data_IF_401652350549
#
_entry.id   IF_401652350549
#
_cell.length_a   1.000
_cell.length_b   1.000
_cell.length_c   1.000
_cell.angle_alpha   90.00
_cell.angle_beta   90.00
_cell.angle_gamma   90.00
#
_symmetry.space_group_name_H-M   'P 1'
#
loop_
_entity.id
_entity.type
_entity.pdbx_description
1 polymer ?
#
# COMPACT_ATOMS: atom_id res chain seq x y z
N UNK A 1 -0.73 0.68 21.55
CA UNK A 1 -1.53 -0.28 21.13
C UNK A 1 -0.52 -1.20 21.11
N UNK A 2 -0.77 -2.62 20.72
CA UNK A 2 -0.37 -4.04 20.23
C UNK A 2 1.01 -3.93 18.95
N UNK A 3 1.52 -3.89 19.30
CA UNK A 3 2.81 -3.89 18.35
C UNK A 3 2.16 -4.90 17.10
N UNK A 4 0.88 -5.72 17.17
CA UNK A 4 0.44 -6.77 16.09
C UNK A 4 -1.12 -5.85 15.50
N UNK A 5 -1.37 -5.15 16.49
CA UNK A 5 -2.96 -4.76 15.74
C UNK A 5 -3.10 -4.39 14.47
N UNK A 6 -1.92 -3.70 14.09
CA UNK A 6 -2.32 -3.24 12.81
C UNK A 6 -1.93 -3.84 11.36
N UNK A 7 -1.11 -5.38 11.79
CA UNK A 7 -0.80 -6.25 10.71
C UNK A 7 -2.45 -7.15 10.97
N UNK A 8 -2.85 -7.37 11.91
CA UNK A 8 -3.71 -8.21 12.36
C UNK A 8 -5.50 -7.80 11.43
N UNK A 9 -5.68 -5.68 11.16
CA UNK A 9 -6.22 -5.69 10.88
C UNK A 9 -5.87 -5.63 9.45
N UNK A 10 -5.17 -5.72 8.55
CA UNK A 10 -4.81 -5.88 7.64
C UNK A 10 -5.31 -7.35 6.78
N UNK A 11 -4.87 -8.34 7.75
CA UNK A 11 -5.32 -9.58 7.62
C UNK A 11 -6.87 -9.80 7.84
N UNK A 12 -7.63 -9.35 8.01
CA UNK A 12 -8.98 -9.49 8.28
C UNK A 12 -9.71 -8.80 7.18
N UNK A 13 -9.05 -7.24 6.14
CA UNK A 13 -8.90 -6.95 5.48
C UNK A 13 -9.25 -7.55 4.30
N UNK A 14 -7.80 -8.33 4.02
CA UNK A 14 -8.03 -9.61 3.05
C UNK A 14 -8.74 -10.94 3.06
N UNK A 15 -9.04 -11.44 4.29
CA UNK A 15 -10.23 -12.37 4.11
C UNK A 15 -11.55 -11.84 3.89
N UNK A 16 -12.09 -10.58 4.08
CA UNK A 16 -12.83 -9.98 3.98
C UNK A 16 -12.84 -9.68 2.41
N UNK A 17 -11.90 -8.83 1.74
CA UNK A 17 -11.75 -8.98 0.01
C UNK A 17 -11.82 -10.42 -0.63
N UNK A 18 -11.30 -11.49 -0.36
CA UNK A 18 -11.26 -12.20 -0.54
C UNK A 18 -13.10 -13.45 -0.89
N UNK A 19 -13.53 -12.80 0.53
CA UNK A 19 -14.90 -13.38 0.33
C UNK A 19 -16.04 -12.80 -0.45
N UNK A 20 -15.71 -11.30 -0.09
CA UNK A 20 -17.08 -10.50 -1.28
C UNK A 20 -16.19 -10.23 -2.89
N UNK A 21 -14.53 -11.14 -3.04
CA UNK A 21 -14.52 -11.57 -4.58
C UNK A 21 -14.64 -12.88 -4.93
N UNK A 22 -14.84 -13.79 -4.05
CA UNK A 22 -14.86 -15.33 -4.16
C UNK A 22 -15.54 -15.49 -5.72
N UNK A 23 -16.91 -15.16 -5.92
CA UNK A 23 -17.86 -15.28 -7.13
C UNK A 23 -18.03 -14.35 -8.21
N UNK A 24 -16.42 -12.79 -8.26
CA UNK A 24 -16.72 -12.42 -8.78
C UNK A 24 -15.57 -13.00 -10.06
N UNK A 25 -15.87 -13.11 -11.37
CA UNK A 25 -15.04 -12.82 -12.30
C UNK A 25 -13.56 -11.88 -13.16
N UNK A 26 -12.97 -12.51 -13.46
CA UNK A 26 -11.94 -11.22 -14.13
C UNK A 26 -13.07 -10.38 -15.08
N UNK A 27 -12.61 -9.15 -15.08
CA UNK A 27 -13.50 -8.49 -16.18
C UNK A 27 -12.30 -7.72 -16.81
N UNK A 28 -11.02 -7.74 -16.56
CA UNK A 28 -9.89 -7.05 -17.09
C UNK A 28 -9.92 -5.94 -16.83
N UNK A 29 -10.68 -5.35 -15.71
CA UNK A 29 -10.70 -3.93 -14.63
C UNK A 29 -9.31 -3.47 -14.53
N UNK A 30 -8.24 -2.87 -15.33
CA UNK A 30 -7.14 -1.99 -14.68
C UNK A 30 -7.36 -1.28 -13.62
N UNK A 31 -6.18 -1.07 -12.65
CA UNK A 31 -6.18 0.01 -11.50
C UNK A 31 -6.51 1.24 -11.80
N UNK A 32 -6.18 1.74 -13.53
CA UNK A 32 -6.57 3.35 -13.60
C UNK A 32 -7.96 3.02 -13.71
N UNK A 33 -8.63 2.12 -14.12
CA UNK A 33 -10.31 2.05 -14.19
C UNK A 33 -10.73 2.52 -12.83
N UNK A 34 -9.98 2.56 -11.47
CA UNK A 34 -10.84 2.02 -10.53
C UNK A 34 -11.71 3.52 -10.07
N UNK A 35 -13.03 3.45 -9.71
CA UNK A 35 -14.00 4.57 -9.32
C UNK A 35 -13.75 4.90 -8.40
N UNK A 36 -14.04 6.45 -8.26
CA UNK A 36 -14.35 7.35 -7.09
C UNK A 36 -14.73 6.43 -5.39
N UNK A 37 -15.45 5.42 -6.08
CA UNK A 37 -16.50 4.67 -4.86
C UNK A 37 -15.86 3.54 -4.43
N UNK A 38 -15.59 2.67 -5.17
CA UNK A 38 -14.53 1.13 -4.51
C UNK A 38 -13.50 1.41 -4.44
N UNK A 39 -12.41 2.32 -5.24
CA UNK A 39 -11.39 2.80 -5.78
C UNK A 39 -11.00 1.04 -6.29
N UNK A 40 -9.83 0.36 -6.16
CA UNK A 40 -9.45 -0.25 -6.77
C UNK A 40 -9.57 -1.96 -6.17
N UNK A 41 -10.25 -1.70 -5.43
CA UNK A 41 -11.20 -2.89 -4.80
C UNK A 41 -12.41 -3.40 -6.01
N UNK A 42 -13.09 -2.14 -7.01
CA UNK A 42 -13.19 -2.72 -8.07
C UNK A 42 -12.87 -2.94 -9.39
N UNK A 43 -11.27 -3.49 -9.33
CA UNK A 43 -10.43 -3.55 -10.16
C UNK A 43 -10.22 -5.29 -10.24
N UNK A 44 -9.95 -6.31 -10.91
CA UNK A 44 -9.11 -7.37 -10.94
C UNK A 44 -7.99 -7.47 -9.65
N UNK A 45 -7.33 -6.65 -9.52
CA UNK A 45 -6.64 -6.00 -8.21
C UNK A 45 -6.97 -7.12 -7.69
N UNK A 46 -8.30 -6.81 -6.49
CA UNK A 46 -8.95 -7.04 -5.48
C UNK A 46 -9.14 -8.75 -5.62
N UNK A 47 -8.69 -9.72 -7.14
CA UNK A 47 -8.93 -10.96 -7.23
C UNK A 47 -7.63 -11.39 -6.62
N UNK A 48 -7.82 -11.98 -5.19
CA UNK A 48 -6.42 -12.76 -5.09
C UNK A 48 -5.61 -12.17 -4.64
N UNK A 49 -6.08 -10.92 -3.84
CA UNK A 49 -5.13 -9.67 -3.42
C UNK A 49 -4.69 -10.74 -1.93
N UNK A 50 -3.58 -10.57 -1.86
CA UNK A 50 -3.32 -10.84 -0.77
C UNK A 50 -1.23 -10.14 -0.67
N UNK A 51 -1.17 -9.46 0.18
CA UNK A 51 0.05 -8.62 -0.40
C UNK A 51 1.21 -8.98 0.81
N UNK A 52 0.85 -9.69 1.94
CA UNK A 52 1.27 -10.74 2.92
C UNK A 52 2.80 -11.20 2.34
N UNK A 53 2.65 -12.11 1.06
CA UNK A 53 4.23 -12.83 0.38
C UNK A 53 5.21 -11.79 -0.02
N UNK A 54 4.86 -10.91 -0.27
CA UNK A 54 5.39 -9.38 -0.86
C UNK A 54 5.88 -8.47 0.03
N UNK A 55 5.16 -8.59 1.05
CA UNK A 55 5.46 -7.71 2.22
C UNK A 55 6.83 -8.29 3.44
N UNK A 56 6.38 -9.48 3.28
CA UNK A 56 7.40 -10.78 4.29
C UNK A 56 8.86 -10.64 3.08
N UNK A 57 8.92 -10.63 1.86
CA UNK A 57 9.86 -10.05 0.62
C UNK A 57 10.60 -9.04 1.05
N UNK A 58 9.88 -8.38 1.35
CA UNK A 58 10.21 -6.54 1.41
C UNK A 58 11.04 -6.78 3.21
N UNK A 59 10.56 -7.82 3.94
CA UNK A 59 11.36 -7.29 5.08
C UNK A 59 12.85 -8.00 5.28
N UNK A 60 12.87 -9.55 4.45
CA UNK A 60 13.45 -10.28 4.29
C UNK A 60 14.75 -9.49 3.27
N UNK A 61 14.71 -8.75 2.84
CA UNK A 61 15.04 -8.16 1.65
C UNK A 61 16.13 -6.62 2.44
N UNK A 62 15.72 -6.72 3.62
CA UNK A 62 15.93 -5.45 4.19
C UNK A 62 15.32 -3.84 3.43
N UNK A 63 14.45 -3.97 2.71
CA UNK A 63 14.11 -2.87 2.59
C UNK A 63 13.18 -1.72 3.61
N UNK A 64 13.40 -0.81 3.14
CA UNK A 64 12.95 0.34 3.98
C UNK A 64 11.65 1.25 3.66
N UNK A 65 11.13 0.60 2.53
CA UNK A 65 9.76 1.33 1.57
C UNK A 65 8.60 1.19 2.87
N UNK A 66 7.79 2.14 2.75
CA UNK A 66 7.27 2.58 3.74
C UNK A 66 5.37 2.31 3.05
N UNK A 67 4.76 1.20 3.28
CA UNK A 67 3.27 1.11 2.64
C UNK A 67 2.54 2.38 2.93
N UNK A 68 1.55 2.77 1.79
CA UNK A 68 1.02 3.84 1.96
C UNK A 68 -0.15 3.60 1.48
N UNK A 69 -1.26 4.59 0.93
CA UNK A 69 -2.30 3.85 0.24
C UNK A 69 -3.38 3.86 1.25
N UNK A 70 -4.49 3.05 0.12
CA UNK A 70 -5.39 1.99 1.03
C UNK A 70 -5.34 1.13 2.05
N UNK A 71 -4.48 0.52 1.84
CA UNK A 71 -3.45 -0.51 3.12
C UNK A 71 -3.12 0.07 4.27
N UNK A 72 -2.21 1.19 3.59
CA UNK A 72 -1.94 2.01 4.94
C UNK A 72 -3.10 2.42 5.88
N UNK A 73 -4.24 2.59 4.98
CA UNK A 73 -5.79 3.30 6.03
C UNK A 73 -6.39 1.95 6.64
N UNK A 74 -6.12 0.82 6.06
CA UNK A 74 -6.98 -0.18 6.83
C UNK A 74 -6.00 -0.37 8.18
N UNK A 75 -4.63 -0.49 8.08
CA UNK A 75 -3.86 -0.58 8.99
C UNK A 75 -4.17 0.17 10.41
N UNK A 76 -4.25 1.33 10.20
CA UNK A 76 -4.81 2.69 10.52
C UNK A 76 -6.33 1.71 11.49
N UNK A 77 -7.09 1.55 10.81
CA UNK A 77 -8.39 0.92 11.10
C UNK A 77 -9.77 1.13 10.19
N UNK A 78 -9.06 1.81 8.68
CA UNK A 78 -10.42 2.32 7.57
C UNK A 78 -10.44 1.10 7.26
N UNK A 79 -11.96 0.88 6.85
CA UNK A 79 -13.22 -0.49 6.92
C UNK A 79 -12.87 -0.63 5.10
N UNK A 80 -13.01 0.89 4.28
CA UNK A 80 -12.88 0.44 2.90
C UNK A 80 -11.62 -0.91 2.42
N UNK A 81 -12.21 -1.70 1.59
CA UNK A 81 -11.73 -2.63 1.50
C UNK A 81 -10.51 -2.19 -0.30
N UNK A 82 -9.26 -2.61 -1.09
CA UNK A 82 -8.64 -2.60 -1.53
C UNK A 82 -8.15 -3.62 -2.38
N UNK A 83 -7.83 -3.17 -3.78
CA UNK A 83 -7.02 -4.63 -4.54
C UNK A 83 -5.52 -3.78 -5.20
N UNK A 84 -4.76 -3.30 -4.04
CA UNK A 84 -3.73 -2.52 -4.50
C UNK A 84 -2.87 -2.49 -3.33
N UNK A 85 -1.58 -3.04 -3.52
CA UNK A 85 -0.36 -2.02 -2.58
C UNK A 85 0.58 -0.87 -2.75
N UNK A 86 0.39 0.47 -2.34
CA UNK A 86 1.63 1.33 -2.95
C UNK A 86 2.21 1.44 -1.58
N UNK A 87 3.51 1.74 -2.13
CA UNK A 87 4.61 2.00 -1.42
C UNK A 87 5.77 3.18 -1.68
N UNK A 88 5.79 4.23 -0.63
CA UNK A 88 6.56 5.07 -0.45
C UNK A 88 8.38 4.55 0.09
N UNK A 89 9.03 4.97 -1.51
CA UNK A 89 10.78 4.61 -0.68
C UNK A 89 11.28 5.94 -1.46
N UNK A 90 12.96 5.85 -0.60
CA UNK A 90 13.40 7.07 -0.56
C UNK A 90 14.28 7.48 -1.92
N UNK A 91 14.46 6.74 -3.06
CA UNK A 91 14.40 6.28 -4.41
C UNK A 91 16.43 6.63 -4.15
N UNK A 92 16.82 5.85 -3.48
CA UNK A 92 17.93 5.42 -3.02
C UNK A 92 18.34 4.23 -4.02
N UNK A 93 19.83 3.79 -4.71
CA UNK A 93 20.40 2.77 -4.82
C UNK A 93 20.45 1.56 -4.12
N UNK A 94 20.25 1.86 -2.50
CA UNK A 94 20.84 0.88 -1.82
C UNK A 94 18.74 0.49 -1.39
N UNK A 95 17.82 1.27 -1.24
CA UNK A 95 16.61 0.55 -1.35
C UNK A 95 16.30 0.00 -2.72
N UNK A 96 16.68 0.64 -3.95
CA UNK A 96 16.10 0.05 -5.11
C UNK A 96 16.86 -1.40 -5.17
N UNK A 97 17.98 -1.69 -4.96
CA UNK A 97 18.26 -3.08 -4.71
C UNK A 97 18.16 -4.05 -4.05
N UNK A 98 17.03 -3.53 -2.91
CA UNK A 98 16.34 -4.00 -1.58
C UNK A 98 14.50 -4.23 -1.94
N UNK A 99 14.47 -3.22 -2.88
CA UNK A 99 12.96 -3.40 -3.66
C UNK A 99 13.10 -4.80 -4.88
N UNK A 100 14.27 -4.71 -6.08
CA UNK A 100 14.64 -5.69 -6.82
C UNK A 100 14.29 -7.12 -6.42
N UNK A 101 14.81 -7.25 -4.93
CA UNK A 101 15.41 -8.43 -4.47
C UNK A 101 13.97 -9.10 -4.43
N UNK A 102 12.87 -7.96 -3.69
CA UNK A 102 11.93 -8.31 -3.24
C UNK A 102 10.59 -8.92 -4.25
N UNK A 103 10.85 -7.93 -5.30
CA UNK A 103 10.09 -8.20 -6.60
C UNK A 103 10.00 -9.52 -7.11
N UNK A 104 11.68 -9.92 -7.04
CA UNK A 104 12.01 -10.91 -7.66
C UNK A 104 11.55 -11.99 -7.22
N UNK A 105 11.99 -12.20 -6.33
CA UNK A 105 11.65 -13.32 -4.57
C UNK A 105 9.52 -13.41 -4.94
N UNK A 106 9.05 -12.38 -5.57
CA UNK A 106 7.78 -12.76 -5.32
C UNK A 106 7.12 -12.93 -6.90
N UNK A 107 7.95 -13.28 -7.83
CA UNK A 107 7.61 -13.70 -9.25
C UNK A 107 7.40 -12.68 -10.07
N UNK A 108 8.31 -11.11 -9.60
CA UNK A 108 7.59 -10.06 -10.86
C UNK A 108 8.38 -10.66 -12.52
N UNK A 109 7.12 -10.46 -13.29
CA UNK A 109 7.55 -11.01 -14.43
C UNK A 109 8.21 -9.65 -15.58
N UNK A 110 7.91 -8.39 -14.86
CA UNK A 110 8.69 -7.56 -15.81
C UNK A 110 8.91 -6.47 -14.50
N UNK A 111 10.16 -6.47 -14.70
CA UNK A 111 10.83 -5.22 -12.72
C UNK A 111 10.80 -3.87 -13.43
N UNK A 112 9.95 -3.12 -12.46
CA UNK A 112 9.68 -1.77 -12.79
C UNK A 112 11.03 -0.83 -13.15
N UNK A 113 11.12 0.20 -13.69
CA UNK A 113 11.66 0.96 -13.71
C UNK A 113 11.69 2.09 -12.48
N UNK A 114 12.44 1.57 -11.60
CA UNK A 114 13.11 2.26 -10.55
C UNK A 114 13.78 3.84 -10.56
N UNK A 115 14.17 3.96 -11.37
CA UNK A 115 14.36 5.21 -12.06
C UNK A 115 13.63 6.21 -11.96
N UNK A 116 12.24 6.35 -12.42
CA UNK A 116 10.92 6.90 -12.22
C UNK A 116 10.51 7.18 -11.04
N UNK A 117 10.01 8.38 -10.70
CA UNK A 117 9.18 9.14 -9.62
C UNK A 117 7.63 7.93 -9.20
N UNK A 118 7.68 7.43 -9.79
CA UNK A 118 6.31 6.38 -10.19
C UNK A 118 6.35 5.21 -10.84
N UNK A 119 6.58 3.95 -10.24
CA UNK A 119 6.88 2.85 -11.27
C UNK A 119 5.75 1.68 -10.93
N UNK A 120 4.65 1.24 -11.48
CA UNK A 120 3.95 0.28 -11.38
C UNK A 120 4.36 -1.03 -11.25
N UNK A 121 4.36 -2.40 -10.51
CA UNK A 121 4.52 -3.52 -10.53
C UNK A 121 3.11 -4.32 -10.05
N UNK A 122 3.90 -5.45 -10.40
CA UNK A 122 3.12 -6.56 -9.95
C UNK A 122 3.66 -7.72 -10.05
N UNK A 123 3.03 -8.76 -8.79
CA UNK A 123 3.81 -9.99 -8.39
C UNK A 123 2.88 -10.66 -7.85
N UNK A 124 2.80 -11.71 -7.10
CA UNK A 124 2.07 -13.17 -7.06
C UNK A 124 1.04 -12.53 -5.70
N UNK A 125 -0.16 -11.96 -5.89
CA UNK A 125 -0.81 -11.72 -4.82
C UNK A 125 -0.90 -10.19 -4.46
N UNK A 126 -0.11 -9.53 -5.47
CA UNK A 126 -0.21 -8.02 -5.01
C UNK A 126 0.09 -7.15 -6.05
N UNK A 127 -0.54 -6.29 -6.72
CA UNK A 127 0.02 -4.76 -7.04
C UNK A 127 -0.34 -3.77 -7.03
N UNK A 128 0.45 -2.62 -7.52
CA UNK A 128 0.50 -1.19 -7.24
C UNK A 128 1.63 -0.47 -7.50
N UNK A 129 2.04 1.03 -6.95
CA UNK A 129 2.75 1.47 -7.31
C UNK A 129 3.84 1.63 -6.00
N UNK A 130 5.09 1.84 -7.06
CA UNK A 130 6.37 2.69 -6.50
C UNK A 130 6.79 3.68 -6.77
N UNK A 131 6.48 4.63 -4.83
CA UNK A 131 6.12 6.33 -5.08
C UNK A 131 7.51 6.69 -4.21
N UNK A 132 8.27 7.53 -5.01
CA UNK A 132 9.02 8.20 -4.36
C UNK A 132 9.07 10.08 -3.82
N UNK A 133 9.44 10.74 -3.06
CA UNK A 133 9.34 11.59 -2.85
C UNK A 133 9.53 12.37 -3.67
N UNK A 134 10.13 12.51 -4.90
CA UNK A 134 10.19 13.58 -6.07
C UNK A 134 8.42 13.24 -7.00
N UNK A 135 8.10 12.44 -6.42
CA UNK A 135 6.29 12.34 -7.46
C UNK A 135 6.20 13.57 -6.95
N UNK A 136 4.99 14.71 -7.85
CA UNK A 136 4.18 15.29 -6.90
C UNK A 136 2.82 14.87 -6.21
N UNK A 137 3.02 15.43 -5.22
CA UNK A 137 2.35 15.27 -4.20
C UNK A 137 1.14 16.43 -3.50
N UNK A 138 1.10 17.16 -3.92
CA UNK A 138 0.43 18.73 -4.84
C UNK A 138 1.37 19.50 -4.06
N UNK A 139 1.27 20.31 -2.43
CA UNK A 139 1.54 21.22 -1.67
C UNK A 139 2.54 20.49 -1.04
N UNK A 140 2.73 19.13 -0.64
CA UNK A 140 3.38 17.92 0.49
C UNK A 140 4.36 17.73 0.33
N UNK A 141 5.40 17.93 1.19
CA UNK A 141 6.96 17.27 1.29
C UNK A 141 6.71 15.74 1.89
N UNK A 142 6.84 14.96 1.20
CA UNK A 142 6.56 13.40 1.52
C UNK A 142 7.85 12.93 2.42
N UNK A 143 8.50 13.49 1.79
CA UNK A 143 10.20 12.89 2.69
C UNK A 143 10.04 12.61 3.94
N UNK A 144 9.81 13.53 4.72
CA UNK A 144 9.82 13.36 6.25
C UNK A 144 9.11 12.17 6.83
N UNK A 145 8.00 11.85 5.87
CA UNK A 145 7.21 10.47 5.87
C UNK A 145 8.02 9.16 6.39
N UNK A 146 8.82 8.86 5.73
CA UNK A 146 9.73 7.95 5.97
C UNK A 146 10.56 7.87 7.00
N UNK A 147 10.16 8.81 7.44
CA UNK A 147 11.38 8.89 9.10
C UNK A 147 10.06 8.31 10.10
N UNK A 148 8.95 9.12 9.70
CA UNK A 148 8.08 9.02 10.60
C UNK A 148 7.09 7.84 10.53
N UNK A 149 7.34 7.04 9.68
CA UNK A 149 7.04 5.80 9.23
C UNK A 149 6.36 4.48 10.70
N UNK A 150 5.26 4.34 10.99
CA UNK A 150 4.83 3.38 12.02
C UNK A 150 5.58 2.28 11.86
N UNK A 151 5.32 0.95 12.62
CA UNK A 151 5.83 -0.12 12.51
C UNK A 151 4.76 -1.24 13.17
N UNK A 152 4.50 -2.41 12.56
CA UNK A 152 4.35 -3.07 13.23
C UNK A 152 4.67 -4.79 12.76
N UNK A 153 4.06 -5.56 13.80
CA UNK A 153 4.57 -7.09 13.72
C UNK A 153 3.59 -8.00 13.28
N UNK A 154 4.09 -8.70 12.26
CA UNK A 154 3.06 -9.67 11.54
C UNK A 154 3.50 -11.00 12.48
N UNK A 155 2.18 -11.56 13.05
CA UNK A 155 2.61 -12.57 13.61
C UNK A 155 3.28 -14.17 13.15
N UNK A 156 3.63 -14.28 11.54
CA UNK A 156 4.22 -14.92 11.54
C UNK A 156 5.78 -14.58 11.35
N UNK A 157 6.50 -13.43 12.24
CA UNK A 157 7.92 -13.00 12.38
C UNK A 157 8.56 -12.32 11.81
N UNK A 158 7.94 -11.67 10.91
CA UNK A 158 8.39 -10.25 9.82
C UNK A 158 7.74 -8.81 10.09
N UNK A 159 8.10 -7.54 10.12
CA UNK A 159 8.17 -6.63 10.58
C UNK A 159 7.42 -5.96 9.02
N UNK A 160 6.30 -4.63 9.44
CA UNK A 160 5.98 -4.11 8.22
C UNK A 160 5.89 -2.24 8.52
N UNK A 161 6.53 -1.80 7.64
CA UNK A 161 6.33 -0.40 7.84
C UNK A 161 5.20 0.42 6.84
N UNK A 162 4.81 1.35 7.71
CA UNK A 162 3.29 2.16 7.07
C UNK A 162 3.53 3.19 7.47
N UNK A 163 3.22 4.48 6.63
CA UNK A 163 2.68 5.69 6.92
C UNK A 163 1.85 6.12 8.16
N UNK A 164 2.63 7.15 9.07
CA UNK A 164 1.61 7.39 10.29
C UNK A 164 0.30 7.84 10.12
N UNK A 165 -0.33 8.39 10.83
CA UNK A 165 -2.08 8.37 10.24
C UNK A 165 -2.04 9.61 9.99
N UNK A 166 -1.60 10.96 10.56
CA UNK A 166 -1.29 11.71 10.42
C UNK A 166 -1.01 12.50 8.85
N UNK A 167 -0.29 11.63 8.95
CA UNK A 167 0.97 11.96 7.81
C UNK A 167 0.09 11.31 6.29
N UNK A 168 -0.38 9.80 6.67
CA UNK A 168 -1.34 9.75 5.55
C UNK A 168 -2.99 10.36 5.23
N UNK A 169 -3.17 10.99 6.15
CA UNK A 169 -4.65 11.89 6.02
C UNK A 169 -4.31 13.24 5.29
N UNK A 170 -2.37 13.77 5.34
CA UNK A 170 -2.02 14.79 4.85
C UNK A 170 -1.99 14.45 3.42
N UNK A 171 -1.30 13.31 2.83
CA UNK A 171 -1.14 13.22 1.73
C UNK A 171 -2.51 12.74 1.03
N UNK A 172 -3.32 12.56 2.02
CA UNK A 172 -4.68 12.28 0.92
C UNK A 172 -5.01 13.48 0.85
N UNK A 173 -5.45 14.65 1.55
CA UNK A 173 -5.53 15.69 1.24
C UNK A 173 -4.65 16.69 0.34
N UNK A 174 -3.46 16.28 0.06
CA UNK A 174 -2.55 16.93 -1.18
C UNK A 174 -2.73 16.90 -2.30
N UNK A 175 -3.30 15.05 -2.78
CA UNK A 175 -3.70 14.54 -3.96
C UNK A 175 -5.13 14.71 -4.16
N UNK A 176 -6.03 15.72 -3.35
CA UNK A 176 -7.19 16.60 -3.62
C UNK A 176 -8.32 15.90 -4.43
N UNK A 177 -8.21 14.23 -4.45
CA UNK A 177 -9.24 13.54 -5.09
C UNK A 177 -10.67 13.38 -4.40
N UNK A 178 -11.98 13.47 -5.27
CA UNK A 178 -12.89 13.06 -3.92
C UNK A 178 -12.75 11.79 -3.41
N UNK A 179 -12.43 10.92 -3.70
CA UNK A 179 -11.99 9.72 -2.82
C UNK A 179 -10.68 9.94 -1.66
N UNK A 180 -10.04 10.96 -1.71
CA UNK A 180 -8.83 11.34 -1.10
C UNK A 180 -9.65 11.11 -0.38
N UNK A 181 -10.39 13.01 -0.21
CA UNK A 181 -10.91 13.79 0.70
C UNK A 181 -11.84 13.09 1.60
N UNK A 182 -12.79 12.29 1.01
CA UNK A 182 -13.49 11.10 1.89
C UNK A 182 -12.97 10.16 2.85
N UNK A 183 -11.78 9.52 2.69
CA UNK A 183 -10.87 8.49 2.92
C UNK A 183 -10.09 9.51 4.48
N UNK A 184 -9.43 10.85 4.28
CA UNK A 184 -9.23 11.26 4.93
C UNK A 184 -10.00 12.10 5.91
N UNK A 185 -11.26 12.69 5.87
CA UNK A 185 -12.28 12.81 6.91
C UNK A 185 -12.48 10.87 7.78
N UNK A 186 -12.57 10.00 7.09
CA UNK A 186 -13.01 8.43 7.75
C UNK A 186 -11.75 8.56 8.36
N UNK A 187 -10.42 8.89 8.22
CA UNK A 187 -9.27 8.59 8.92
C UNK A 187 -9.01 9.62 10.44
N UNK A 188 -9.51 10.83 9.69
CA UNK A 188 -9.46 12.03 10.91
C UNK A 188 -10.41 11.79 12.00
N UNK A 189 -11.51 11.07 11.93
CA UNK A 189 -12.60 10.70 12.80
C UNK A 189 -11.72 9.25 13.47
N UNK A 190 -10.85 8.65 13.62
CA UNK A 190 -9.92 7.66 14.05
C UNK A 190 -8.66 7.97 15.08
N UNK A 191 -8.46 9.68 14.81
CA UNK A 191 -7.74 10.51 15.54
C UNK A 191 -8.47 11.10 17.12
N UNK A 192 -10.01 11.12 16.60
CA UNK A 192 -10.86 11.39 18.57
C UNK A 192 -11.04 10.60 18.95
#
# INVERSE_FOLDING_TARGET
MSQTAAALRLRRAIARTRDATRERAPEGRRPEEADDVLGTFATDGALNFDPFPFLRALHDAGSHAVVIGQVAGIMHGSTELTGDLDLLWDGTPAEARALRAALAACGCAEPPDLGREQAAYEVTGAAGDLCTPVLSWGDMDVSPCLARAETTHDPSGFTVRYAALDDLIRMRRALGRPKDHRRADELTRLLS
#
